data_IF_208573787451
#
_entry.id   IF_208573787451
#
_cell.length_a   1.000
_cell.length_b   1.000
_cell.length_c   1.000
_cell.angle_alpha   90.00
_cell.angle_beta   90.00
_cell.angle_gamma   90.00
#
_symmetry.space_group_name_H-M   'P 1'
#
loop_
_entity.id
_entity.type
_entity.pdbx_description
1 polymer ?
#
# COMPACT_ATOMS: atom_id res chain seq x y z
N UNK A 1 1.97 15.49 18.11
CA UNK A 1 2.62 13.90 18.97
C UNK A 1 1.95 12.86 18.81
N UNK A 2 1.24 12.19 17.93
CA UNK A 2 0.32 11.01 18.04
C UNK A 2 -0.15 10.15 16.52
N UNK A 3 0.19 9.30 16.38
CA UNK A 3 0.48 7.74 17.01
C UNK A 3 1.07 6.86 17.00
N UNK A 4 2.13 5.67 17.14
CA UNK A 4 2.27 4.96 17.22
C UNK A 4 1.59 3.62 17.43
N UNK A 5 0.88 3.39 16.49
CA UNK A 5 -0.18 2.70 16.29
C UNK A 5 1.31 1.01 15.76
N UNK A 6 1.14 0.17 16.42
CA UNK A 6 1.74 -1.34 16.37
C UNK A 6 0.89 -2.46 14.99
N UNK A 7 1.26 -2.70 14.38
CA UNK A 7 0.77 -3.10 13.29
C UNK A 7 0.14 -4.68 13.44
N UNK A 8 -0.42 -4.91 14.48
CA UNK A 8 -1.45 -6.37 14.49
C UNK A 8 -2.73 -6.47 14.31
N UNK A 9 -2.76 -6.54 13.55
CA UNK A 9 -4.05 -7.38 12.70
C UNK A 9 -4.11 -8.60 11.61
N UNK A 10 -4.35 -9.67 12.27
CA UNK A 10 -4.06 -11.05 11.68
C UNK A 10 -5.60 -11.15 10.62
N UNK A 11 -5.17 -11.78 9.57
CA UNK A 11 -5.56 -11.77 8.54
C UNK A 11 -6.93 -12.23 8.27
N UNK A 12 -8.74 -11.28 7.63
CA UNK A 12 -9.86 -11.80 7.25
C UNK A 12 -9.57 -12.17 6.12
N UNK A 13 -10.00 -13.02 5.29
CA UNK A 13 -9.93 -13.13 3.73
C UNK A 13 -11.34 -12.32 3.74
N UNK A 14 -11.19 -10.82 2.87
CA UNK A 14 -12.42 -10.43 2.30
C UNK A 14 -12.04 -9.03 2.01
N UNK A 15 -11.29 -8.16 2.71
CA UNK A 15 -10.92 -6.80 2.10
C UNK A 15 -9.78 -6.68 2.58
N UNK A 16 -8.54 -7.16 2.87
CA UNK A 16 -7.35 -6.57 3.41
C UNK A 16 -6.52 -4.99 2.74
N UNK A 17 -6.49 -3.69 3.23
CA UNK A 17 -6.59 -2.41 3.26
C UNK A 17 -5.08 -2.01 4.03
N UNK A 18 -3.77 -2.33 3.25
CA UNK A 18 -2.43 -2.00 3.53
C UNK A 18 -2.37 -0.39 3.82
N UNK A 19 -1.26 -0.10 5.05
CA UNK A 19 -1.08 1.20 5.20
C UNK A 19 0.00 1.23 4.33
N UNK A 20 0.53 2.35 4.33
CA UNK A 20 2.17 2.90 3.37
C UNK A 20 3.22 2.12 4.35
N UNK A 21 3.27 1.93 5.54
CA UNK A 21 4.01 1.32 6.16
C UNK A 21 4.38 -0.04 5.65
N UNK A 22 2.99 -0.37 5.71
CA UNK A 22 2.80 -2.24 5.28
C UNK A 22 3.16 -2.30 4.26
N UNK A 23 2.99 -1.70 2.76
CA UNK A 23 3.58 -1.55 1.85
C UNK A 23 5.08 -1.38 1.49
N UNK A 24 5.54 -0.09 2.10
CA UNK A 24 6.97 0.25 2.56
C UNK A 24 7.66 -1.36 2.44
N UNK A 25 7.26 -2.14 3.86
CA UNK A 25 7.80 -3.31 4.46
C UNK A 25 7.90 -4.16 3.18
N UNK A 26 6.70 -4.28 2.67
CA UNK A 26 6.53 -5.49 1.07
C UNK A 26 7.47 -5.27 0.49
N UNK A 27 7.67 -4.49 -0.30
CA UNK A 27 8.47 -3.66 -1.08
C UNK A 27 10.04 -3.70 -0.83
N UNK A 28 10.11 -3.41 0.79
CA UNK A 28 11.75 -3.07 1.21
C UNK A 28 12.16 -1.54 1.15
N UNK A 29 11.42 -0.94 0.52
CA UNK A 29 11.40 1.01 0.07
C UNK A 29 10.84 1.80 1.21
N UNK A 30 11.28 3.22 1.37
CA UNK A 30 10.90 3.67 2.21
C UNK A 30 9.32 4.36 1.65
N UNK A 31 9.00 4.31 3.07
CA UNK A 31 7.34 5.18 2.39
C UNK A 31 7.32 6.29 1.51
N UNK A 32 8.38 6.91 1.51
CA UNK A 32 8.19 8.19 0.62
C UNK A 32 8.63 7.91 -0.60
N UNK A 33 9.19 6.34 -1.25
CA UNK A 33 9.15 6.50 -2.44
C UNK A 33 7.84 5.66 -2.64
N UNK A 34 6.50 4.98 -1.83
CA UNK A 34 5.60 4.77 -1.92
C UNK A 34 4.46 5.62 -2.53
N UNK A 35 4.41 6.57 -1.81
CA UNK A 35 3.73 8.23 -1.76
C UNK A 35 3.96 8.69 -3.35
N UNK A 36 5.53 8.75 -3.80
CA UNK A 36 6.20 9.13 -5.35
C UNK A 36 5.30 8.07 -6.45
N UNK A 37 5.55 7.06 -6.23
CA UNK A 37 5.12 5.97 -6.93
C UNK A 37 3.52 6.04 -6.83
N UNK A 38 2.89 6.56 -5.70
CA UNK A 38 1.36 7.25 -6.22
C UNK A 38 1.05 8.04 -6.63
N UNK A 39 1.91 9.15 -6.57
CA UNK A 39 1.87 10.43 -7.71
C UNK A 39 2.01 10.51 -9.14
N UNK A 40 3.18 9.39 -9.33
CA UNK A 40 3.68 9.02 -10.88
C UNK A 40 3.12 8.07 -11.25
N UNK A 41 1.64 7.00 -10.77
CA UNK A 41 0.43 6.54 -11.40
C UNK A 41 1.32 4.99 -11.44
N UNK A 42 2.71 4.71 -10.84
CA UNK A 42 3.19 4.16 -11.11
C UNK A 42 2.82 2.94 -10.54
N UNK A 43 1.71 2.54 -9.73
CA UNK A 43 1.41 2.04 -8.53
C UNK A 43 0.24 1.89 -7.95
N UNK A 44 -0.48 0.77 -7.85
CA UNK A 44 -2.09 1.32 -7.15
C UNK A 44 -2.47 2.16 -6.69
N UNK A 45 -3.99 2.56 -6.99
CA UNK A 45 -4.56 4.30 -6.59
C UNK A 45 -4.58 4.10 -5.18
N UNK A 46 -3.64 5.17 -4.61
CA UNK A 46 -4.45 5.58 -3.08
C UNK A 46 -5.77 5.99 -2.40
N UNK A 47 -6.27 5.05 -2.14
CA UNK A 47 -7.35 4.87 -1.48
C UNK A 47 -7.53 5.52 -0.35
N UNK A 48 -8.54 6.87 -0.14
CA UNK A 48 -8.53 8.02 0.78
C UNK A 48 -9.59 7.52 1.85
N UNK A 49 -9.20 6.92 2.72
CA UNK A 49 -10.44 6.81 3.76
C UNK A 49 -11.01 8.35 4.96
N UNK A 50 -9.84 8.88 5.01
CA UNK A 50 -9.91 10.22 5.54
C UNK A 50 -9.19 11.12 5.17
N UNK A 51 -8.88 12.11 5.98
CA UNK A 51 -8.00 13.08 5.79
C UNK A 51 -6.94 12.97 5.55
N UNK A 52 -6.28 12.31 6.57
CA UNK A 52 -5.05 11.91 6.84
C UNK A 52 -4.38 10.54 6.58
N UNK A 53 -5.74 9.68 5.83
CA UNK A 53 -5.67 8.36 5.71
C UNK A 53 -5.54 7.46 4.52
N UNK A 54 -4.96 7.51 4.02
CA UNK A 54 -4.28 6.54 2.88
C UNK A 54 -4.04 5.22 3.01
N UNK A 55 -5.10 4.37 2.26
CA UNK A 55 -4.43 2.81 2.26
C UNK A 55 -4.86 2.52 0.52
N UNK A 56 -3.76 1.25 0.54
CA UNK A 56 -4.18 0.47 -0.59
C UNK A 56 -4.39 -0.75 -0.79
N UNK A 57 -5.64 -1.48 -1.24
CA UNK A 57 -5.82 -2.67 -1.79
C UNK A 57 -5.22 -4.01 -1.58
N UNK A 58 -4.76 -5.25 -0.95
CA UNK A 58 -4.02 -5.93 -1.52
C UNK A 58 -4.00 -6.48 -2.77
N UNK A 59 -5.48 -6.44 -3.18
CA UNK A 59 -5.85 -7.44 -4.44
C UNK A 59 -5.13 -6.40 -5.57
N UNK A 60 -5.27 -5.11 -5.32
CA UNK A 60 -4.27 -4.13 -6.77
C UNK A 60 -2.85 -4.10 -6.80
N UNK A 61 -2.27 -4.53 -5.21
CA UNK A 61 -0.81 -4.48 -5.22
C UNK A 61 -0.58 -5.91 -5.70
N UNK A 62 -1.44 -6.63 -5.79
CA UNK A 62 -1.01 -7.95 -6.53
C UNK A 62 -1.50 -8.39 -7.92
N UNK A 63 -2.32 -7.69 -8.51
CA UNK A 63 -2.59 -7.07 -9.95
C UNK A 63 -1.38 -6.33 -10.33
N UNK A 64 -1.00 -5.28 -9.83
CA UNK A 64 0.47 -4.60 -10.12
C UNK A 64 1.67 -5.61 -9.98
N UNK A 65 2.05 -6.16 -9.35
CA UNK A 65 2.92 -7.28 -8.84
C UNK A 65 3.25 -8.23 -10.54
N UNK A 66 1.98 -8.15 -10.78
CA UNK A 66 1.72 -9.39 -12.15
C UNK A 66 1.67 -8.44 -13.45
N UNK A 67 0.88 -7.09 -13.65
CA UNK A 67 0.98 -6.37 -14.58
C UNK A 67 2.78 -6.24 -14.69
N UNK A 68 3.89 -5.78 -13.94
CA UNK A 68 5.05 -5.62 -13.63
C UNK A 68 5.79 -6.87 -14.32
N UNK A 69 5.52 -7.85 -13.54
CA UNK A 69 6.26 -9.12 -14.41
C UNK A 69 6.09 -9.61 -15.74
N UNK A 70 4.66 -9.32 -16.33
CA UNK A 70 4.17 -9.24 -17.41
C UNK A 70 5.05 -8.01 -18.55
N UNK A 71 5.80 -7.12 -18.22
CA UNK A 71 6.14 -5.98 -18.70
C UNK A 71 8.06 -6.46 -18.59
N UNK A 72 8.20 -7.46 -18.62
CA UNK A 72 9.68 -7.92 -18.98
C UNK A 72 9.97 -8.66 -20.41
#
# INVERSE_FOLDING_TARGET
MAAKTKPQTTPKPGNEFLSAEQVSHRYGVHRASIYRWAKESTFPAPIKLGPNVTRWALADLEAWEQSQREAC
#
